data_IF_805796211328
#
_entry.id   IF_805796211328
#
_cell.length_a   1.000
_cell.length_b   1.000
_cell.length_c   1.000
_cell.angle_alpha   90.00
_cell.angle_beta   90.00
_cell.angle_gamma   90.00
#
_symmetry.space_group_name_H-M   'P 1'
#
loop_
_entity.id
_entity.type
_entity.pdbx_description
1 polymer ?
#
# COMPACT_ATOMS: atom_id res chain seq x y z
N UNK A 1 -27.54 -0.44 1.08
CA UNK A 1 -26.42 0.39 1.93
C UNK A 1 -26.37 -0.28 3.20
N UNK A 2 -25.07 -0.33 3.20
CA UNK A 2 -24.53 -0.10 4.86
C UNK A 2 -24.71 0.68 5.32
N UNK A 3 -25.27 0.99 6.67
CA UNK A 3 -25.76 1.89 7.52
C UNK A 3 -24.26 2.67 7.73
N UNK A 4 -23.32 1.53 8.37
CA UNK A 4 -21.78 2.06 9.05
C UNK A 4 -21.07 2.52 8.33
N UNK A 5 -21.38 2.49 6.33
CA UNK A 5 -20.28 3.04 5.39
C UNK A 5 -20.99 4.19 4.88
N UNK A 6 -19.69 5.03 4.78
CA UNK A 6 -19.61 6.41 3.96
C UNK A 6 -18.61 6.12 3.08
N UNK A 7 -18.35 6.33 1.65
CA UNK A 7 -17.79 6.99 0.90
C UNK A 7 -17.66 8.32 0.94
N UNK A 8 -16.45 9.03 0.72
CA UNK A 8 -15.70 10.35 0.33
C UNK A 8 -14.90 10.29 -1.11
N UNK A 9 -14.89 10.86 -2.13
CA UNK A 9 -14.23 10.95 -3.05
C UNK A 9 -13.44 12.24 -2.76
N UNK A 10 -11.82 12.06 -2.27
CA UNK A 10 -10.86 12.30 -1.70
C UNK A 10 -9.90 12.18 -2.22
N UNK A 11 -8.59 13.36 -2.69
CA UNK A 11 -7.57 12.98 -3.16
C UNK A 11 -6.47 13.44 -1.79
N UNK A 12 -5.97 12.21 -1.53
CA UNK A 12 -4.39 12.27 -0.39
C UNK A 12 -3.91 13.29 -0.46
N UNK A 13 -3.04 14.34 -1.33
CA UNK A 13 -2.73 15.18 -1.52
C UNK A 13 -3.83 16.38 -0.87
N UNK A 14 -4.96 16.82 -1.01
CA UNK A 14 -5.75 17.76 -0.57
C UNK A 14 -5.73 17.89 1.00
N UNK A 15 -4.99 17.97 1.43
CA UNK A 15 -4.36 18.03 2.94
C UNK A 15 -5.10 18.77 4.04
N UNK A 16 -6.21 20.07 3.53
CA UNK A 16 -6.93 20.41 3.84
C UNK A 16 -8.11 19.39 4.06
N UNK A 17 -8.98 18.96 2.95
CA UNK A 17 -10.07 18.25 3.18
C UNK A 17 -9.87 16.49 3.96
N UNK A 18 -8.36 15.97 3.92
CA UNK A 18 -7.68 14.43 4.71
C UNK A 18 -7.88 15.47 6.53
N UNK A 19 -7.47 16.49 6.77
CA UNK A 19 -7.90 16.69 8.25
C UNK A 19 -9.50 17.13 8.49
N UNK A 20 -10.20 17.75 7.94
CA UNK A 20 -11.07 17.77 7.61
C UNK A 20 -12.09 16.79 8.39
N UNK A 21 -12.27 15.12 7.28
CA UNK A 21 -12.22 13.88 7.27
C UNK A 21 -12.26 13.62 9.14
N UNK A 22 -11.04 13.79 9.17
CA UNK A 22 -10.33 13.11 10.78
C UNK A 22 -10.80 13.34 11.52
N UNK A 23 -10.96 14.87 12.19
CA UNK A 23 -11.67 15.72 12.91
C UNK A 23 -12.51 15.59 13.08
N UNK A 24 -13.32 14.98 11.72
CA UNK A 24 -14.96 14.92 11.95
C UNK A 24 -15.15 13.69 11.89
N UNK A 25 -14.77 12.34 11.89
CA UNK A 25 -15.11 11.06 11.75
C UNK A 25 -14.17 10.65 13.29
N UNK A 26 -13.16 11.36 13.62
CA UNK A 26 -12.20 10.56 14.66
C UNK A 26 -11.99 8.86 14.53
N UNK A 27 -11.06 8.47 13.23
CA UNK A 27 -11.37 7.38 13.11
C UNK A 27 -10.05 6.73 14.44
N UNK A 28 -10.57 5.33 14.57
CA UNK A 28 -9.36 4.56 15.44
C UNK A 28 -8.37 4.39 14.93
N UNK A 29 -8.43 4.09 13.61
CA UNK A 29 -7.58 3.64 12.52
C UNK A 29 -7.50 4.42 11.05
N UNK A 30 -6.91 4.16 10.23
CA UNK A 30 -6.36 4.62 9.15
C UNK A 30 -5.82 3.26 8.18
N UNK A 31 -6.19 3.02 7.49
CA UNK A 31 -5.76 2.12 6.18
C UNK A 31 -5.31 2.68 5.32
N UNK A 32 -4.19 3.20 5.13
CA UNK A 32 -3.61 3.49 3.31
C UNK A 32 -3.43 3.07 2.84
N UNK A 33 -4.24 2.57 1.72
CA UNK A 33 -4.08 1.97 0.51
C UNK A 33 -3.94 3.12 -0.99
N UNK A 34 -4.24 4.16 -0.24
CA UNK A 34 -4.19 5.06 -1.45
C UNK A 34 -2.50 5.15 -2.26
N UNK A 35 -2.69 4.75 -3.44
CA UNK A 35 -1.43 4.82 -4.21
C UNK A 35 -1.48 4.92 -5.81
N UNK A 36 -0.65 5.03 -6.31
CA UNK A 36 -0.23 4.70 -7.73
C UNK A 36 -0.26 3.44 -7.66
N UNK A 37 -0.28 2.28 -8.55
CA UNK A 37 0.35 0.63 -8.56
C UNK A 37 0.30 0.36 -9.76
N UNK A 38 0.72 0.74 -10.70
CA UNK A 38 1.07 0.05 -12.26
C UNK A 38 2.29 0.17 -12.44
N UNK A 39 3.01 -0.65 -12.54
CA UNK A 39 4.74 -0.56 -12.52
C UNK A 39 5.01 0.33 -14.16
N UNK A 40 4.54 -0.35 -15.09
CA UNK A 40 4.65 0.04 -16.29
C UNK A 40 4.45 1.64 -16.76
N UNK A 41 3.51 1.72 -16.22
CA UNK A 41 2.88 3.20 -15.90
C UNK A 41 3.86 4.58 -15.12
N UNK A 42 4.56 3.29 -14.20
CA UNK A 42 5.28 4.36 -13.34
C UNK A 42 6.97 4.67 -13.94
N UNK A 43 7.28 3.57 -15.03
CA UNK A 43 8.42 4.25 -16.15
C UNK A 43 8.20 5.17 -17.37
N UNK A 44 6.59 5.09 -17.65
CA UNK A 44 6.61 6.15 -18.57
C UNK A 44 6.24 7.02 -18.11
N UNK A 45 5.07 7.78 -16.82
CA UNK A 45 5.13 8.61 -15.92
C UNK A 45 5.45 8.69 -14.75
N UNK A 46 6.59 8.44 -14.29
CA UNK A 46 6.69 8.35 -12.78
C UNK A 46 6.56 9.72 -11.51
N UNK A 47 6.06 10.70 -12.60
CA UNK A 47 5.63 12.05 -11.51
C UNK A 47 4.40 11.72 -10.54
N UNK A 48 3.66 11.27 -11.09
CA UNK A 48 2.16 10.97 -10.56
C UNK A 48 2.43 9.89 -9.57
N UNK A 49 3.13 9.12 -9.68
CA UNK A 49 3.93 7.91 -8.31
C UNK A 49 4.71 8.77 -7.11
N UNK A 50 5.18 9.53 -7.45
CA UNK A 50 5.81 10.72 -6.51
C UNK A 50 5.02 11.56 -6.20
N UNK A 51 4.00 12.34 -6.40
CA UNK A 51 3.22 12.83 -6.26
C UNK A 51 2.18 12.08 -5.19
N UNK A 52 1.65 10.95 -5.38
CA UNK A 52 0.23 10.39 -4.97
C UNK A 52 1.34 9.07 -3.30
N UNK A 53 2.25 8.69 -3.98
CA UNK A 53 2.61 8.01 -2.80
C UNK A 53 3.37 8.48 -2.34
N UNK A 54 4.52 9.74 -2.57
CA UNK A 54 5.39 10.43 -1.27
C UNK A 54 4.61 11.16 -0.85
N UNK A 55 4.52 12.37 -1.47
CA UNK A 55 3.66 13.60 -1.46
C UNK A 55 2.82 13.62 -0.48
N UNK A 56 1.48 12.31 -1.62
CA UNK A 56 0.01 12.13 -0.28
C UNK A 56 0.54 11.28 0.42
N UNK A 57 1.62 10.42 0.69
CA UNK A 57 1.77 9.90 1.73
C UNK A 57 2.53 11.25 3.10
N UNK A 58 3.39 11.88 2.78
CA UNK A 58 3.64 13.17 3.79
C UNK A 58 2.76 13.98 4.44
N UNK A 59 1.69 14.38 3.27
CA UNK A 59 0.45 14.99 3.72
C UNK A 59 -0.30 13.75 4.69
N UNK A 60 -0.51 13.02 4.17
CA UNK A 60 -1.10 12.46 5.37
C UNK A 60 -0.63 11.71 6.39
N UNK A 61 0.79 11.65 6.98
CA UNK A 61 1.70 12.12 7.63
C UNK A 61 1.27 13.06 8.70
N UNK A 62 1.68 14.60 8.11
CA UNK A 62 1.60 15.69 9.09
C UNK A 62 0.12 15.52 9.14
N UNK A 63 -0.99 15.64 8.51
CA UNK A 63 -2.53 15.32 9.28
C UNK A 63 -2.46 14.08 10.12
N UNK A 64 -1.79 13.03 10.02
CA UNK A 64 -2.15 12.73 11.09
C UNK A 64 -1.26 12.76 12.41
N UNK A 65 -0.46 13.28 12.54
CA UNK A 65 0.83 13.67 13.40
C UNK A 65 -0.33 14.31 14.48
N UNK A 66 -0.99 15.63 13.72
CA UNK A 66 -1.60 16.61 14.44
C UNK A 66 -3.23 15.92 14.67
N UNK A 67 -3.67 14.72 14.23
CA UNK A 67 -4.83 14.47 15.07
C UNK A 67 -4.06 13.42 15.75
N UNK A 68 -3.81 13.39 16.05
CA UNK A 68 -2.75 11.98 17.80
C UNK A 68 -2.74 13.23 18.47
N UNK A 69 -2.40 14.57 18.54
CA UNK A 69 -2.19 15.03 19.77
C UNK A 69 -3.37 14.78 20.73
N UNK A 70 -4.56 14.98 20.26
CA UNK A 70 -6.00 14.66 20.05
C UNK A 70 -6.74 13.47 20.89
N UNK A 71 -5.85 12.54 20.04
CA UNK A 71 -6.28 11.29 19.15
C UNK A 71 -5.44 9.86 19.69
N UNK A 72 -4.89 10.02 20.91
CA UNK A 72 -3.26 9.31 21.06
C UNK A 72 -3.52 7.98 20.34
N UNK A 73 -4.52 7.27 21.01
CA UNK A 73 -5.06 5.46 20.57
C UNK A 73 -5.30 5.43 18.55
N UNK A 74 -5.33 6.57 18.18
CA UNK A 74 -5.40 6.09 16.83
C UNK A 74 -4.19 5.33 15.92
N UNK A 75 -4.29 4.50 14.59
CA UNK A 75 -3.21 4.07 14.29
C UNK A 75 -3.52 4.12 12.67
N UNK A 76 -2.60 4.25 12.14
CA UNK A 76 -1.89 4.38 10.84
C UNK A 76 -1.27 3.46 10.45
N UNK A 77 -1.93 2.31 9.34
CA UNK A 77 -1.44 0.95 9.26
C UNK A 77 -0.91 1.44 7.18
N UNK A 78 0.00 1.46 7.01
CA UNK A 78 0.60 2.23 5.70
C UNK A 78 1.00 0.70 4.88
N UNK A 79 -0.12 0.77 3.81
CA UNK A 79 0.15 -0.83 3.18
C UNK A 79 1.06 -0.18 1.95
N UNK A 80 2.45 -1.11 2.52
CA UNK A 80 3.21 -1.39 1.23
C UNK A 80 2.89 -2.59 0.07
N UNK A 81 4.51 -2.60 -0.79
CA UNK A 81 4.76 -3.77 -1.24
C UNK A 81 6.05 -4.36 -1.22
N UNK A 82 5.84 -5.81 -1.40
CA UNK A 82 6.96 -6.81 -1.41
C UNK A 82 8.29 -6.35 -2.57
N UNK A 83 7.74 -5.67 -3.55
CA UNK A 83 8.54 -5.10 -4.58
C UNK A 83 10.06 -3.84 -4.44
N UNK A 84 9.69 -3.28 -3.17
CA UNK A 84 10.63 -2.51 -2.07
C UNK A 84 11.93 -3.53 -1.99
N UNK A 85 11.99 -4.17 -1.53
CA UNK A 85 13.11 -5.52 -1.77
C UNK A 85 13.95 -5.60 -2.95
N UNK A 86 13.13 -5.63 -3.96
CA UNK A 86 13.75 -5.76 -5.12
C UNK A 86 13.44 -7.21 -5.62
N UNK A 87 14.69 -7.68 -6.65
CA UNK A 87 14.49 -9.12 -6.80
C UNK A 87 14.98 -10.62 -6.07
N UNK A 88 14.69 -11.17 -6.15
CA UNK A 88 14.49 -12.28 -5.02
C UNK A 88 15.02 -13.41 -5.38
N UNK A 89 16.12 -13.77 -5.72
CA UNK A 89 16.35 -15.08 -6.82
C UNK A 89 16.36 -16.39 -6.20
N UNK A 90 16.23 -16.57 -4.51
CA UNK A 90 15.96 -17.23 -3.90
C UNK A 90 15.46 -17.30 -2.57
N UNK A 91 14.53 -18.04 -1.91
CA UNK A 91 14.32 -17.79 -0.64
C UNK A 91 12.87 -16.68 -0.80
N UNK A 92 12.96 -16.14 0.62
CA UNK A 92 12.00 -14.88 0.80
C UNK A 92 12.52 -13.75 1.27
N UNK A 93 12.31 -12.75 1.32
CA UNK A 93 12.55 -11.63 1.85
C UNK A 93 12.47 -11.34 3.56
N UNK A 94 12.98 -10.86 4.33
CA UNK A 94 12.80 -10.62 5.64
C UNK A 94 12.24 -9.31 5.96
N UNK A 95 11.65 -8.47 6.76
CA UNK A 95 11.30 -7.12 7.47
C UNK A 95 12.54 -6.59 7.62
N UNK A 96 13.67 -7.36 8.05
CA UNK A 96 15.15 -6.75 8.05
C UNK A 96 15.86 -6.53 6.85
N UNK A 97 15.35 -7.44 5.96
CA UNK A 97 16.28 -6.65 4.40
C UNK A 97 16.65 -5.55 4.28
N UNK A 98 17.60 -5.18 3.94
CA UNK A 98 17.38 -4.49 2.69
C UNK A 98 16.68 -3.55 1.48
N UNK A 99 15.62 -2.81 1.34
CA UNK A 99 15.33 -2.14 0.23
C UNK A 99 16.12 -1.77 -1.27
N UNK A 100 15.67 -2.59 -1.89
CA UNK A 100 16.66 -2.81 -3.33
C UNK A 100 15.42 -2.31 -4.56
N UNK A 101 14.71 -1.53 -4.32
CA UNK A 101 13.45 -1.60 -5.10
C UNK A 101 14.46 -1.06 -6.95
N UNK A 102 13.19 -1.52 -7.95
CA UNK A 102 13.65 -2.50 -8.89
C UNK A 102 12.85 -1.16 -9.97
N UNK A 103 12.30 -0.38 -9.89
CA UNK A 103 11.24 0.22 -10.53
C UNK A 103 11.01 1.52 -9.65
N UNK A 104 10.35 2.94 -10.36
CA UNK A 104 10.14 4.43 -9.85
C UNK A 104 8.78 3.82 -9.13
N UNK A 105 7.92 2.69 -8.89
CA UNK A 105 6.95 2.21 -8.45
C UNK A 105 7.67 1.63 -7.46
N UNK A 106 8.13 0.43 -7.11
CA UNK A 106 8.80 0.14 -6.01
C UNK A 106 9.44 1.29 -5.61
N UNK A 107 10.04 2.06 -5.78
CA UNK A 107 11.04 3.11 -5.27
C UNK A 107 10.29 4.33 -4.48
N UNK A 108 8.80 4.22 -5.57
CA UNK A 108 8.00 5.71 -4.16
C UNK A 108 7.84 4.84 -3.37
N UNK A 109 7.64 3.49 -3.06
CA UNK A 109 6.54 2.59 -2.24
C UNK A 109 7.84 2.56 -1.41
N UNK A 110 9.11 2.31 -1.56
CA UNK A 110 10.10 2.22 -0.28
C UNK A 110 10.81 3.76 0.13
N UNK A 111 10.16 4.98 -0.15
CA UNK A 111 10.16 5.96 0.06
C UNK A 111 9.43 6.52 1.04
N UNK A 112 7.98 6.35 0.95
CA UNK A 112 7.09 6.15 1.63
C UNK A 112 6.96 5.32 2.89
N UNK A 113 7.37 4.65 2.75
CA UNK A 113 7.89 3.13 4.12
C UNK A 113 8.74 3.83 5.10
N UNK A 114 10.08 4.70 4.49
CA UNK A 114 10.83 5.37 5.27
C UNK A 114 10.57 6.70 5.44
N UNK A 115 9.91 7.06 5.05
CA UNK A 115 8.83 8.50 5.67
C UNK A 115 8.05 8.12 6.79
N UNK A 116 7.62 7.32 6.65
CA UNK A 116 6.38 6.58 7.58
C UNK A 116 7.26 6.08 8.82
N UNK A 117 8.24 5.17 9.13
CA UNK A 117 9.10 4.84 10.11
C UNK A 117 9.87 5.95 10.79
N UNK A 118 10.41 6.84 9.82
CA UNK A 118 10.64 8.54 10.54
C UNK A 118 9.81 9.07 11.01
N UNK A 119 8.55 9.00 10.65
CA UNK A 119 7.70 9.87 11.31
C UNK A 119 7.69 9.19 12.89
N UNK A 120 7.45 7.74 12.96
CA UNK A 120 7.43 6.59 14.00
C UNK A 120 8.59 7.40 14.88
N UNK A 121 9.51 7.32 14.37
CA UNK A 121 10.99 7.69 15.27
C UNK A 121 11.07 8.76 15.96
N UNK A 122 11.08 9.69 15.12
CA UNK A 122 10.86 11.32 15.78
C UNK A 122 9.44 11.88 16.49
N UNK A 123 8.30 11.65 15.61
CA UNK A 123 7.26 11.69 16.53
C UNK A 123 6.60 10.85 17.26
N UNK A 124 7.07 9.55 17.31
CA UNK A 124 6.23 8.84 18.14
C UNK A 124 4.84 8.43 17.65
N UNK A 125 4.65 8.63 16.64
CA UNK A 125 3.34 7.95 15.84
C UNK A 125 3.31 6.84 15.90
N UNK A 126 2.25 6.50 16.27
CA UNK A 126 1.55 5.02 15.91
C UNK A 126 1.27 4.70 14.76
N UNK A 127 2.19 4.14 13.90
CA UNK A 127 2.09 3.38 12.70
C UNK A 127 3.03 2.28 12.50
N UNK A 128 2.35 1.17 11.83
CA UNK A 128 2.76 0.32 11.47
C UNK A 128 2.95 0.62 9.77
N UNK A 129 3.85 -0.51 8.97
CA UNK A 129 3.99 -0.62 7.87
C UNK A 129 3.55 -2.27 7.11
N UNK A 130 2.99 -2.62 6.17
CA UNK A 130 2.74 -3.67 5.79
C UNK A 130 3.59 -3.74 4.47
N UNK A 131 4.20 -5.09 4.00
CA UNK A 131 4.81 -5.24 2.66
C UNK A 131 3.97 -6.77 2.12
N UNK A 132 3.37 -6.35 1.42
CA UNK A 132 1.79 -7.47 0.75
C UNK A 132 2.47 -7.94 -0.61
N UNK A 133 2.81 -9.36 -0.72
CA UNK A 133 2.51 -9.42 -2.37
C UNK A 133 1.60 -9.72 -2.75
N UNK A 134 1.55 -9.89 -4.34
CA UNK A 134 0.42 -9.94 -5.13
C UNK A 134 -0.87 -10.00 -5.09
N UNK A 135 -1.53 -8.75 -4.91
CA UNK A 135 -3.22 -9.38 -4.77
C UNK A 135 -3.51 -9.90 -5.86
N UNK A 136 -4.85 -10.74 -5.11
CA UNK A 136 -5.46 -11.52 -6.26
C UNK A 136 -6.75 -11.60 -5.60
N UNK A 137 -8.05 -11.61 -6.51
CA UNK A 137 -9.18 -12.14 -6.56
C UNK A 137 -10.87 -11.59 -6.82
N UNK A 138 -12.06 -11.27 -6.43
CA UNK A 138 -13.16 -10.14 -6.51
C UNK A 138 -12.75 -9.20 -6.54
N UNK A 139 -13.36 -8.30 -7.57
CA UNK A 139 -13.05 -6.74 -8.08
C UNK A 139 -11.84 -6.25 -8.20
N UNK A 140 -10.91 -7.26 -8.77
CA UNK A 140 -9.26 -7.05 -8.61
C UNK A 140 -9.84 -6.28 -10.29
N UNK A 141 -8.90 -4.82 -10.43
CA UNK A 141 -8.75 -3.81 -11.53
C UNK A 141 -8.44 -4.85 -13.02
N UNK A 142 -8.99 -4.56 -14.01
CA UNK A 142 -9.19 -5.75 -15.09
C UNK A 142 -7.80 -5.73 -15.75
N UNK A 143 -7.07 -4.29 -15.53
CA UNK A 143 -5.53 -3.98 -16.25
C UNK A 143 -4.67 -5.34 -15.49
N UNK A 144 -5.01 -5.53 -14.60
CA UNK A 144 -4.05 -6.64 -13.42
C UNK A 144 -3.68 -7.95 -14.60
N UNK A 145 -3.06 -8.97 -13.78
CA UNK A 145 -2.40 -9.77 -14.63
C UNK A 145 -3.13 -10.60 -14.85
N UNK A 146 -4.17 -11.07 -13.57
CA UNK A 146 -5.02 -12.58 -13.79
C UNK A 146 -6.39 -12.38 -14.05
N UNK A 147 -6.75 -10.54 -14.08
CA UNK A 147 -8.10 -10.34 -14.56
C UNK A 147 -7.88 -10.51 -15.95
N UNK A 148 -6.53 -9.96 -16.03
CA UNK A 148 -6.96 -10.10 -17.59
C UNK A 148 -6.50 -11.21 -18.30
N UNK A 149 -6.01 -11.72 -18.10
CA UNK A 149 -5.70 -13.41 -18.72
C UNK A 149 -6.94 -14.18 -18.68
N UNK A 150 -7.88 -13.86 -17.57
CA UNK A 150 -9.22 -14.34 -17.44
C UNK A 150 -10.33 -13.99 -18.37
N UNK A 151 -9.99 -12.48 -18.80
CA UNK A 151 -10.82 -11.83 -20.12
C UNK A 151 -10.43 -11.85 -21.11
N UNK A 152 -8.97 -12.09 -20.96
CA UNK A 152 -8.87 -12.70 -22.85
C UNK A 152 -8.73 -13.98 -23.41
N UNK A 153 -8.69 -14.97 -22.15
CA UNK A 153 -9.00 -16.63 -22.69
C UNK A 153 -10.66 -16.64 -22.74
N UNK A 154 -11.40 -15.68 -21.82
CA UNK A 154 -12.75 -15.49 -22.03
C UNK A 154 -13.57 -15.09 -23.24
N UNK A 155 -12.43 -14.35 -24.58
CA UNK A 155 -12.59 -13.51 -25.07
C UNK A 155 -12.27 -14.00 -26.91
N UNK A 156 -11.63 -15.11 -26.66
CA UNK A 156 -10.28 -15.96 -27.35
C UNK A 156 -9.31 -14.88 -27.65
N UNK A 157 -8.78 -13.87 -27.16
CA UNK A 157 -7.90 -13.03 -27.19
C UNK A 157 -6.59 -13.21 -27.35
N UNK A 158 -5.29 -13.06 -27.36
CA UNK A 158 -3.99 -13.43 -26.66
C UNK A 158 -3.71 -13.13 -25.92
N UNK A 159 -2.65 -14.44 -24.85
CA UNK A 159 -2.52 -13.88 -23.63
C UNK A 159 -0.92 -13.10 -23.43
N UNK A 160 -0.95 -11.70 -22.83
CA UNK A 160 0.46 -11.13 -22.60
C UNK A 160 1.32 -12.32 -22.44
N UNK A 161 2.52 -12.19 -22.37
CA UNK A 161 3.50 -12.43 -21.81
C UNK A 161 4.95 -11.77 -21.66
N UNK A 162 5.22 -11.29 -20.64
CA UNK A 162 6.26 -10.36 -20.49
C UNK A 162 7.61 -11.08 -20.65
N UNK A 163 8.49 -10.63 -21.43
CA UNK A 163 10.01 -11.75 -21.80
C UNK A 163 10.02 -12.69 -21.99
N UNK A 164 10.51 -13.47 -21.10
CA UNK A 164 10.24 -15.13 -21.67
C UNK A 164 9.13 -15.75 -21.15
N UNK A 165 8.00 -15.22 -19.96
CA UNK A 165 8.04 -15.75 -18.92
C UNK A 165 8.53 -16.74 -17.80
N UNK A 166 9.58 -16.13 -17.60
CA UNK A 166 10.33 -16.91 -16.61
C UNK A 166 10.45 -16.08 -15.04
N UNK A 167 9.22 -14.46 -15.07
CA UNK A 167 9.18 -14.29 -14.08
C UNK A 167 8.27 -15.10 -12.99
N UNK A 168 8.55 -15.44 -11.43
CA UNK A 168 8.03 -15.84 -10.71
C UNK A 168 7.62 -14.69 -9.53
N UNK A 169 6.18 -14.93 -9.13
CA UNK A 169 5.65 -13.89 -8.32
C UNK A 169 5.07 -14.73 -6.98
N UNK A 170 4.95 -14.26 -6.12
CA UNK A 170 4.22 -15.19 -4.75
C UNK A 170 2.71 -14.04 -5.22
N UNK A 171 1.65 -14.52 -4.35
CA UNK A 171 0.18 -14.43 -4.72
C UNK A 171 -0.31 -14.58 -3.67
N UNK A 172 -1.56 -14.15 -2.92
CA UNK A 172 -2.05 -13.75 -1.87
C UNK A 172 -4.04 -13.68 -2.26
N UNK A 173 -4.74 -13.97 -1.68
CA UNK A 173 -5.81 -13.87 -1.99
C UNK A 173 -6.60 -12.58 -0.94
N UNK A 174 -7.22 -11.92 -1.28
CA UNK A 174 -7.22 -10.91 -1.12
C UNK A 174 -7.94 -10.36 0.14
N UNK A 175 -9.01 -11.72 0.32
CA UNK A 175 -9.41 -11.72 2.21
C UNK A 175 -8.44 -11.93 3.15
N UNK A 176 -7.64 -12.97 2.74
CA UNK A 176 -6.46 -13.16 3.38
C UNK A 176 -5.73 -12.18 3.49
N UNK A 177 -5.35 -10.88 3.09
CA UNK A 177 -4.85 -10.07 2.97
C UNK A 177 -5.38 -9.40 4.04
N UNK A 178 -6.87 -8.94 3.63
CA UNK A 178 -7.35 -7.94 5.06
C UNK A 178 -7.63 -8.63 6.00
N UNK A 179 -7.57 -9.73 6.00
CA UNK A 179 -7.26 -10.61 7.34
C UNK A 179 -6.52 -10.67 8.40
N UNK A 180 -4.91 -10.05 7.47
CA UNK A 180 -3.71 -10.05 7.90
C UNK A 180 -3.83 -8.93 8.30
N UNK A 181 -4.11 -7.99 7.19
CA UNK A 181 -4.12 -6.47 7.82
C UNK A 181 -5.15 -6.13 8.93
N UNK A 182 -5.91 -6.80 9.32
CA UNK A 182 -6.35 -6.17 10.66
C UNK A 182 -5.83 -7.34 11.82
N UNK A 183 -5.38 -8.19 11.95
CA UNK A 183 -4.11 -8.86 12.24
C UNK A 183 -3.22 -7.92 13.10
N UNK A 184 -2.91 -7.10 12.33
CA UNK A 184 -1.84 -6.16 12.13
C UNK A 184 -2.36 -4.90 13.03
N UNK A 185 -3.48 -4.12 13.02
CA UNK A 185 -3.84 -3.31 13.33
C UNK A 185 -4.26 -3.79 14.59
N UNK A 186 -4.55 -4.86 15.22
CA UNK A 186 -5.00 -5.50 16.20
C UNK A 186 -3.74 -6.01 17.39
N UNK A 187 -2.81 -6.19 16.83
CA UNK A 187 -1.73 -6.86 17.72
C UNK A 187 -0.38 -6.32 16.96
N UNK A 188 -0.10 -4.94 16.13
CA UNK A 188 1.01 -4.71 15.43
C UNK A 188 1.47 -4.07 16.26
N UNK A 189 3.07 -4.02 16.50
CA UNK A 189 3.54 -2.73 17.08
C UNK A 189 3.88 -1.46 16.31
N UNK A 190 3.93 -0.25 17.04
CA UNK A 190 4.76 0.82 16.20
C UNK A 190 5.68 0.77 15.56
N UNK A 191 6.08 0.92 14.77
CA UNK A 191 7.41 1.25 14.01
C UNK A 191 7.58 -0.20 13.23
N UNK A 192 7.05 -1.28 13.53
CA UNK A 192 7.51 -2.31 13.16
C UNK A 192 6.78 -2.30 11.21
N UNK A 193 7.65 -3.49 10.54
CA UNK A 193 7.05 -3.93 9.30
C UNK A 193 6.97 -5.63 9.75
N UNK A 194 6.22 -5.92 8.25
CA UNK A 194 5.52 -6.53 8.92
C UNK A 194 5.05 -7.18 7.26
N UNK A 195 5.40 -8.77 6.43
CA UNK A 195 5.57 -9.22 5.31
C UNK A 195 4.68 -10.19 5.22
N UNK A 196 3.57 -9.85 4.48
CA UNK A 196 2.28 -10.68 4.07
C UNK A 196 1.95 -11.11 2.57
N UNK A 197 2.26 -12.69 2.83
CA UNK A 197 2.00 -13.05 1.80
C UNK A 197 1.81 -14.74 2.20
N UNK A 198 1.82 -15.67 0.89
CA UNK A 198 1.15 -17.02 1.04
C UNK A 198 2.24 -17.59 1.32
#
# INVERSE_FOLDING_TARGET
>A
KNKNYKFVRLDINNKFKLKKILDLHKPIAIFNLAAETHVDRSIDSPAEFIKSNIVGVFNLLEVFKEFTKKNKKAKLIHISTDEVYGDVLKGRSKESDPYKPSSPYAASKASSDHLVYSYVRTFKLNAMITNCSNNYGPHQHPEKLIPKLIYNIINNKPLPLYGRGKNSREWIFVDDHCDALLKVFKNGNKGEFYNIGS
#
